data_IF_126016142062
#
_entry.id   IF_126016142062
#
_cell.length_a   1.000
_cell.length_b   1.000
_cell.length_c   1.000
_cell.angle_alpha   90.00
_cell.angle_beta   90.00
_cell.angle_gamma   90.00
#
_symmetry.space_group_name_H-M   'P 1'
#
loop_
_entity.id
_entity.type
_entity.pdbx_description
1 polymer ?
#
# COMPACT_ATOMS: atom_id res chain seq x y z
N UNK A 1 18.18 1.54 -14.09
CA UNK A 1 17.95 2.65 -14.07
C UNK A 1 18.04 3.09 -12.51
N UNK A 2 16.41 2.79 -12.06
CA UNK A 2 16.19 2.87 -10.14
C UNK A 2 17.32 2.34 -9.11
N UNK A 3 17.61 0.97 -9.75
CA UNK A 3 18.98 0.46 -9.17
C UNK A 3 20.44 1.62 -9.05
N UNK A 4 20.98 2.31 -9.90
CA UNK A 4 21.73 2.87 -10.14
C UNK A 4 21.56 3.97 -9.10
N UNK A 5 20.51 4.65 -9.77
CA UNK A 5 20.06 5.85 -8.94
C UNK A 5 20.19 5.29 -7.15
N UNK A 6 19.32 4.34 -6.96
CA UNK A 6 20.05 3.94 -5.32
C UNK A 6 21.26 3.58 -4.83
N UNK A 7 22.03 3.95 -5.87
CA UNK A 7 23.44 3.47 -5.60
C UNK A 7 24.10 2.53 -5.47
N UNK A 8 23.61 1.41 -6.56
CA UNK A 8 23.66 -0.21 -6.52
C UNK A 8 24.92 -0.28 -7.73
N UNK A 9 25.61 -0.42 -7.48
CA UNK A 9 26.80 -0.59 -8.00
C UNK A 9 26.47 -1.97 -9.61
N UNK A 10 26.31 -2.53 -9.06
CA UNK A 10 26.11 -4.08 -9.42
C UNK A 10 24.43 -4.56 -9.62
N UNK A 11 24.08 -4.87 -10.65
CA UNK A 11 22.69 -5.77 -10.95
C UNK A 11 23.37 -7.12 -11.76
N UNK A 12 22.94 -8.17 -10.88
CA UNK A 12 22.86 -9.55 -11.23
C UNK A 12 21.38 -10.21 -11.81
N UNK A 13 21.12 -10.26 -12.86
CA UNK A 13 20.15 -10.74 -13.64
C UNK A 13 20.12 -12.34 -13.90
N UNK A 14 19.21 -13.28 -13.06
CA UNK A 14 19.10 -15.04 -12.92
C UNK A 14 17.93 -14.79 -14.34
N UNK A 15 18.80 -15.57 -15.27
CA UNK A 15 18.01 -16.16 -16.53
C UNK A 15 18.21 -17.09 -17.08
N UNK A 16 16.98 -17.61 -16.79
CA UNK A 16 16.71 -18.98 -17.77
C UNK A 16 16.12 -19.30 -19.23
N UNK A 17 15.18 -19.41 -19.71
CA UNK A 17 14.37 -19.20 -20.98
C UNK A 17 14.57 -17.73 -20.98
N UNK A 18 15.26 -18.04 -22.69
CA UNK A 18 15.82 -16.76 -23.92
C UNK A 18 17.20 -16.06 -22.79
N UNK A 19 17.66 -16.78 -22.11
CA UNK A 19 18.80 -15.75 -21.54
C UNK A 19 19.97 -15.69 -22.21
N UNK A 20 20.14 -15.60 -23.46
CA UNK A 20 20.99 -15.45 -24.88
C UNK A 20 20.25 -13.51 -25.11
N UNK A 21 19.16 -13.25 -25.26
CA UNK A 21 18.35 -12.08 -25.50
C UNK A 21 18.27 -11.52 -24.48
N UNK A 22 18.28 -11.60 -22.51
CA UNK A 22 18.74 -11.16 -21.61
C UNK A 22 19.92 -10.41 -21.73
N UNK A 23 21.31 -11.38 -22.48
CA UNK A 23 22.29 -11.21 -21.95
C UNK A 23 22.38 -9.89 -23.01
N UNK A 24 22.22 -10.25 -24.32
CA UNK A 24 22.12 -9.43 -25.19
C UNK A 24 21.81 -7.39 -24.56
N UNK A 25 20.45 -7.13 -23.84
CA UNK A 25 20.27 -6.00 -23.80
C UNK A 25 21.07 -5.88 -22.22
N UNK A 26 21.10 -6.66 -21.37
CA UNK A 26 21.90 -6.70 -20.39
C UNK A 26 23.28 -5.59 -20.74
N UNK A 27 23.81 -5.85 -21.59
CA UNK A 27 25.36 -5.99 -22.54
C UNK A 27 25.25 -3.95 -22.45
N UNK A 28 23.98 -3.71 -23.00
CA UNK A 28 23.18 -2.16 -23.36
C UNK A 28 23.10 -1.75 -22.27
N UNK A 29 22.16 -2.05 -21.13
CA UNK A 29 22.00 -1.32 -19.83
C UNK A 29 23.09 -1.23 -18.81
N UNK A 30 24.37 -1.76 -18.65
CA UNK A 30 25.37 -1.44 -18.03
C UNK A 30 26.44 -0.81 -18.78
N UNK A 31 26.73 0.28 -17.83
CA UNK A 31 27.68 1.77 -17.80
C UNK A 31 28.91 1.52 -16.75
N UNK A 32 29.69 2.88 -16.33
CA UNK A 32 30.11 2.97 -15.13
C UNK A 32 29.65 3.20 -14.25
N UNK A 33 28.28 3.45 -13.93
CA UNK A 33 27.52 3.58 -12.72
C UNK A 33 27.44 2.26 -12.44
N UNK A 34 26.82 1.78 -13.06
CA UNK A 34 25.74 0.05 -12.97
C UNK A 34 26.39 -0.97 -14.10
N UNK A 35 27.36 -1.82 -13.28
CA UNK A 35 27.32 -2.92 -14.06
C UNK A 35 26.27 -3.99 -13.83
N UNK A 36 25.55 -4.25 -15.05
CA UNK A 36 24.87 -5.59 -15.10
C UNK A 36 25.06 -6.73 -15.97
N UNK A 37 24.90 -7.76 -15.17
CA UNK A 37 25.48 -9.18 -15.26
C UNK A 37 24.47 -9.98 -15.65
N UNK A 38 24.13 -11.13 -16.82
CA UNK A 38 23.59 -11.80 -16.36
C UNK A 38 23.93 -13.63 -15.78
N UNK A 39 23.69 -14.39 -15.14
CA UNK A 39 23.94 -16.12 -14.55
C UNK A 39 22.74 -16.30 -14.84
N UNK A 40 23.17 -17.18 -15.75
CA UNK A 40 22.45 -18.18 -16.80
C UNK A 40 21.84 -19.73 -15.40
N UNK A 41 20.81 -20.02 -15.50
CA UNK A 41 20.24 -20.62 -14.20
C UNK A 41 19.80 -21.96 -15.30
N UNK A 42 20.68 -22.60 -15.35
CA UNK A 42 20.87 -24.28 -16.29
C UNK A 42 19.81 -24.84 -15.77
N UNK A 43 18.92 -25.07 -14.87
CA UNK A 43 18.14 -25.96 -14.47
C UNK A 43 17.08 -24.65 -13.25
N UNK A 44 15.49 -25.18 -13.55
CA UNK A 44 15.03 -24.26 -12.69
C UNK A 44 14.54 -24.67 -11.20
N UNK A 45 15.58 -23.78 -10.26
CA UNK A 45 15.96 -23.74 -8.92
C UNK A 45 15.04 -22.88 -8.39
N UNK A 46 14.15 -22.14 -8.85
CA UNK A 46 13.07 -21.35 -8.15
C UNK A 46 13.01 -19.92 -7.87
N UNK A 47 12.55 -19.33 -7.54
CA UNK A 47 12.49 -17.93 -6.99
C UNK A 47 13.27 -17.73 -5.88
N UNK A 48 13.44 -18.18 -4.85
CA UNK A 48 14.15 -19.12 -4.01
C UNK A 48 15.93 -19.33 -4.10
N UNK A 49 16.04 -20.32 -4.95
CA UNK A 49 16.80 -21.47 -4.90
C UNK A 49 18.09 -20.92 -5.73
N UNK A 50 17.36 -19.70 -6.87
CA UNK A 50 18.59 -19.44 -7.86
C UNK A 50 19.25 -18.28 -7.23
N UNK A 51 19.18 -17.63 -6.14
CA UNK A 51 20.03 -16.47 -5.37
C UNK A 51 21.37 -17.22 -4.73
N UNK A 52 21.30 -18.39 -4.79
CA UNK A 52 22.76 -19.40 -4.29
C UNK A 52 23.71 -18.71 -5.77
N UNK A 53 23.06 -18.99 -6.97
CA UNK A 53 24.24 -18.42 -8.12
C UNK A 53 24.52 -17.13 -8.31
N UNK A 54 23.90 -16.04 -7.37
CA UNK A 54 24.48 -14.91 -7.19
C UNK A 54 26.27 -14.45 -6.06
N UNK A 55 27.19 -14.30 -7.28
CA UNK A 55 28.44 -13.85 -6.52
C UNK A 55 28.45 -12.80 -5.44
N UNK A 56 29.53 -13.28 -4.71
CA UNK A 56 29.98 -12.43 -3.87
C UNK A 56 29.81 -10.78 -3.35
N UNK A 57 28.30 -11.20 -2.43
CA UNK A 57 27.98 -9.72 -2.36
C UNK A 57 28.46 -9.71 -0.54
N UNK A 58 28.64 -8.20 -0.44
CA UNK A 58 29.53 -8.01 0.36
C UNK A 58 28.23 -6.73 1.20
N UNK A 59 27.01 -7.14 0.48
CA UNK A 59 26.18 -6.44 1.67
C UNK A 59 24.86 -7.02 1.21
N UNK A 60 23.68 -6.06 2.03
CA UNK A 60 22.36 -6.61 1.86
C UNK A 60 21.86 -6.56 0.03
N UNK A 61 21.51 -7.68 -0.66
CA UNK A 61 20.79 -7.88 -1.83
C UNK A 61 19.59 -7.66 -2.27
N UNK A 62 19.07 -6.22 -2.92
CA UNK A 62 18.12 -6.07 -3.02
C UNK A 62 17.65 -7.10 -4.39
N UNK A 63 16.15 -7.78 -4.19
CA UNK A 63 16.16 -8.90 -4.77
C UNK A 63 14.70 -8.20 -5.19
N UNK A 64 14.52 -8.32 -6.39
CA UNK A 64 13.19 -8.05 -7.31
C UNK A 64 12.95 -9.12 -8.43
N UNK A 65 11.44 -9.24 -8.21
CA UNK A 65 11.16 -10.25 -9.32
C UNK A 65 11.11 -9.75 -10.81
N UNK A 66 11.61 -10.29 -11.76
CA UNK A 66 11.70 -9.39 -13.13
C UNK A 66 10.34 -9.08 -13.51
N UNK A 67 9.10 -9.59 -13.06
CA UNK A 67 8.08 -9.41 -13.91
C UNK A 67 7.46 -8.00 -12.74
N UNK A 68 8.17 -7.70 -12.06
CA UNK A 68 7.38 -5.93 -11.60
C UNK A 68 7.88 -5.07 -12.07
N UNK A 69 6.96 -4.03 -12.03
CA UNK A 69 7.31 -2.59 -12.35
C UNK A 69 7.33 -1.97 -11.19
N UNK A 70 8.09 -1.02 -10.98
CA UNK A 70 8.13 -0.16 -9.84
C UNK A 70 9.01 0.86 -10.33
N UNK A 71 8.61 1.95 -9.38
CA UNK A 71 9.32 3.34 -9.07
C UNK A 71 9.11 3.66 -7.67
N UNK A 72 10.18 3.20 -6.63
CA UNK A 72 9.99 3.34 -5.20
C UNK A 72 11.79 3.75 -4.87
N UNK A 73 11.65 4.48 -3.60
CA UNK A 73 13.00 4.78 -2.91
C UNK A 73 13.58 3.39 -2.47
N UNK A 74 14.28 2.97 -3.70
CA UNK A 74 15.23 1.84 -2.54
C UNK A 74 16.26 1.73 -1.89
N UNK A 75 16.86 3.01 -1.51
CA UNK A 75 17.40 3.63 -0.49
C UNK A 75 16.41 3.55 0.70
N UNK A 76 15.78 4.07 1.29
CA UNK A 76 15.04 4.19 1.63
C UNK A 76 14.82 2.54 2.24
N UNK A 77 14.45 1.61 1.63
CA UNK A 77 14.10 0.41 1.81
C UNK A 77 15.35 -0.24 2.59
N UNK A 78 16.78 -0.26 1.82
CA UNK A 78 17.62 -0.44 2.24
C UNK A 78 17.96 0.35 3.78
N UNK A 79 17.73 0.87 3.96
CA UNK A 79 18.52 1.96 5.32
C UNK A 79 17.05 1.52 6.47
N UNK A 80 16.00 1.01 6.12
CA UNK A 80 14.98 0.57 6.99
C UNK A 80 15.01 -0.74 7.43
N UNK A 81 15.67 -1.83 6.32
CA UNK A 81 15.98 -3.07 6.68
C UNK A 81 17.30 -3.09 7.71
N UNK A 82 18.15 -2.19 7.45
CA UNK A 82 19.66 -1.99 8.64
C UNK A 82 18.93 -1.24 10.01
N UNK A 83 18.48 -0.66 9.70
CA UNK A 83 17.88 -0.07 11.34
C UNK A 83 17.20 -0.95 11.60
N UNK A 84 15.99 -1.81 11.56
CA UNK A 84 15.00 -2.66 12.59
C UNK A 84 16.33 -3.75 12.13
N UNK A 85 17.63 -4.00 11.90
CA UNK A 85 18.77 -5.12 11.61
C UNK A 85 18.00 -6.68 11.40
N UNK A 86 16.99 -5.90 10.48
CA UNK A 86 16.35 -6.98 9.69
C UNK A 86 16.81 -8.13 9.16
N UNK A 87 16.45 -9.33 8.93
CA UNK A 87 17.23 -10.71 8.24
C UNK A 87 17.01 -10.39 6.57
N UNK A 88 15.64 -10.48 6.70
CA UNK A 88 14.88 -9.86 5.56
C UNK A 88 14.02 -9.13 5.50
N UNK A 89 13.57 -8.35 4.21
CA UNK A 89 12.66 -7.21 4.04
C UNK A 89 11.78 -7.59 3.22
N UNK A 90 10.81 -8.01 2.99
CA UNK A 90 9.87 -8.22 2.00
C UNK A 90 9.15 -6.66 1.95
N UNK A 91 9.00 -5.95 0.51
CA UNK A 91 8.02 -4.79 0.25
C UNK A 91 6.30 -5.46 0.63
N UNK A 92 5.96 -4.98 1.16
CA UNK A 92 4.60 -4.90 1.38
C UNK A 92 3.29 -3.63 0.94
N UNK A 93 2.17 -4.58 0.60
CA UNK A 93 1.12 -3.11 -0.27
C UNK A 93 -0.01 -4.02 -0.20
N UNK A 94 -1.16 -3.04 0.07
CA UNK A 94 -2.43 -3.20 -0.12
C UNK A 94 -2.51 -3.76 -1.55
N UNK A 95 -3.36 -4.57 -2.77
CA UNK A 95 -4.04 -4.53 -3.63
C UNK A 95 -5.61 -5.13 -3.81
N UNK A 96 -5.98 -4.80 -5.05
CA UNK A 96 -7.44 -4.94 -5.77
C UNK A 96 -7.40 -6.98 -6.10
N UNK A 97 -6.98 -7.62 -5.25
CA UNK A 97 -7.25 -9.04 -5.66
C UNK A 97 -6.41 -9.70 -4.43
N UNK A 98 -6.74 -9.64 -3.51
CA UNK A 98 -6.04 -9.85 -2.62
C UNK A 98 -5.98 -11.31 -2.30
N UNK A 99 -7.20 -12.49 -2.42
CA UNK A 99 -7.65 -13.31 -2.77
C UNK A 99 -6.71 -14.17 -3.38
N UNK A 100 -6.35 -13.70 -4.23
CA UNK A 100 -5.14 -14.60 -5.37
C UNK A 100 -3.56 -14.03 -5.18
N UNK A 101 -3.17 -13.37 -3.81
CA UNK A 101 -2.06 -13.13 -3.62
C UNK A 101 -1.84 -13.42 -2.03
N UNK A 102 -0.31 -13.62 -1.33
CA UNK A 102 -0.36 -14.37 -0.10
C UNK A 102 -0.37 -12.99 0.31
N UNK A 103 -0.69 -13.48 1.81
CA UNK A 103 -1.07 -12.65 2.85
C UNK A 103 -0.05 -12.39 3.81
N UNK A 104 0.50 -11.06 4.03
CA UNK A 104 1.30 -10.72 5.66
C UNK A 104 0.24 -10.05 6.55
N UNK A 105 0.74 -10.74 7.86
CA UNK A 105 0.51 -9.60 9.03
C UNK A 105 1.71 -9.18 9.40
N UNK A 106 1.87 -7.97 9.83
CA UNK A 106 2.73 -6.99 10.91
C UNK A 106 2.10 -6.64 11.62
N UNK A 107 3.02 -6.61 12.92
CA UNK A 107 2.84 -6.08 13.82
C UNK A 107 2.88 -4.44 14.34
N UNK A 108 2.65 -3.81 14.95
CA UNK A 108 2.82 -2.16 14.99
C UNK A 108 4.72 -1.83 14.94
N UNK A 109 5.53 -2.45 15.00
CA UNK A 109 7.09 -1.87 14.38
C UNK A 109 7.42 -1.99 13.08
N UNK A 110 6.21 -3.19 12.18
CA UNK A 110 6.32 -3.72 10.71
C UNK A 110 6.97 -4.89 10.75
N UNK A 111 7.26 -5.78 11.53
CA UNK A 111 8.20 -6.95 11.64
C UNK A 111 7.01 -7.93 11.61
N UNK A 112 7.05 -8.66 10.63
CA UNK A 112 6.14 -9.83 9.92
C UNK A 112 6.11 -10.86 11.03
N UNK A 113 4.92 -10.95 11.34
CA UNK A 113 3.98 -11.78 12.61
C UNK A 113 3.75 -13.84 11.60
N UNK A 114 3.23 -13.63 10.72
CA UNK A 114 2.51 -14.52 9.57
C UNK A 114 2.85 -14.30 8.52
N UNK A 115 3.02 -15.02 7.66
CA UNK A 115 2.20 -15.24 6.02
C UNK A 115 1.54 -16.36 5.16
N UNK A 116 0.37 -15.72 4.96
CA UNK A 116 -1.01 -16.57 4.56
C UNK A 116 -0.31 -17.32 3.50
N UNK A 117 -0.48 -18.28 2.82
CA UNK A 117 -0.31 -19.03 1.31
C UNK A 117 -1.89 -19.11 1.10
N UNK A 118 -2.00 -18.31 -0.28
CA UNK A 118 -3.47 -19.09 -1.16
C UNK A 118 -3.39 -20.19 -1.18
N UNK A 119 -4.89 -20.88 -1.77
CA UNK A 119 -6.24 -20.28 -1.20
C UNK A 119 -5.80 -19.60 0.61
N UNK A 120 -6.44 -18.65 0.75
CA UNK A 120 -7.13 -18.22 2.25
C UNK A 120 -8.13 -18.81 2.94
N UNK A 121 -7.68 -19.55 4.17
CA UNK A 121 -8.98 -19.98 4.69
C UNK A 121 -10.49 -19.00 5.12
N UNK A 122 -11.15 -19.25 4.86
CA UNK A 122 -12.95 -18.61 4.85
C UNK A 122 -12.65 -17.07 5.96
N UNK A 123 -11.96 -18.07 7.34
CA UNK A 123 -12.15 -17.51 8.94
C UNK A 123 -10.87 -16.73 8.61
N UNK A 124 -10.11 -16.19 7.57
CA UNK A 124 -9.07 -15.51 7.49
C UNK A 124 -9.27 -14.18 7.46
N UNK A 125 -9.72 -13.17 8.39
CA UNK A 125 -9.64 -11.39 8.54
C UNK A 125 -8.53 -11.05 9.03
N UNK A 126 -7.64 -10.54 8.07
CA UNK A 126 -5.82 -9.79 8.24
C UNK A 126 -6.62 -8.72 7.59
N UNK A 127 -5.37 -7.65 7.82
CA UNK A 127 -5.30 -6.64 6.75
C UNK A 127 -4.81 -6.79 5.74
N UNK A 128 -5.23 -6.41 4.42
CA UNK A 128 -4.87 -6.39 2.87
C UNK A 128 -2.95 -5.81 2.43
N UNK A 129 -2.24 -6.60 3.40
CA UNK A 129 -1.20 -6.58 2.87
C UNK A 129 -0.58 -8.19 2.09
N UNK A 130 0.04 -7.39 1.28
CA UNK A 130 0.67 -8.56 -0.02
C UNK A 130 1.82 -8.34 -0.15
N UNK A 131 2.80 -9.14 -0.40
CA UNK A 131 4.56 -9.34 -0.63
C UNK A 131 4.48 -8.75 -2.31
N UNK A 132 5.49 -7.44 -2.73
CA UNK A 132 5.10 -7.14 -3.57
C UNK A 132 6.43 -7.79 -4.87
N UNK A 133 7.10 -8.43 -4.30
CA UNK A 133 8.00 -9.07 -5.59
C UNK A 133 9.17 -8.66 -5.33
N UNK A 134 9.72 -7.56 -4.31
CA UNK A 134 10.59 -6.55 -4.18
C UNK A 134 11.23 -6.88 -2.69
N UNK A 135 12.65 -7.60 -2.65
CA UNK A 135 12.85 -7.80 -1.02
C UNK A 135 14.28 -7.35 -0.76
N UNK A 136 14.35 -7.27 0.14
CA UNK A 136 16.14 -7.21 0.62
C UNK A 136 16.41 -8.08 1.68
N UNK A 137 17.60 -9.14 1.35
CA UNK A 137 17.77 -10.21 1.70
C UNK A 137 19.57 -9.81 2.88
N UNK A 138 20.05 -10.38 3.82
CA UNK A 138 21.27 -10.53 4.40
C UNK A 138 21.85 -11.54 3.42
N UNK A 139 23.19 -11.34 3.11
CA UNK A 139 24.05 -12.50 2.35
C UNK A 139 24.15 -13.96 3.18
N UNK A 140 24.16 -13.56 3.94
CA UNK A 140 24.57 -14.87 5.26
C UNK A 140 22.30 -15.54 5.33
N UNK A 141 21.94 -14.95 5.08
CA UNK A 141 20.13 -15.56 4.47
C UNK A 141 20.87 -16.74 3.35
N UNK A 142 21.55 -16.10 2.16
CA UNK A 142 21.47 -16.49 0.78
C UNK A 142 22.27 -17.69 1.23
N UNK A 143 23.47 -17.33 1.79
CA UNK A 143 24.62 -18.31 2.12
C UNK A 143 24.12 -19.84 2.42
N UNK A 144 22.79 -20.05 3.26
CA UNK A 144 22.70 -20.71 4.25
C UNK A 144 21.57 -22.21 3.26
N UNK A 145 21.38 -20.96 2.16
CA UNK A 145 20.03 -21.68 1.23
C UNK A 145 20.61 -22.92 0.59
N UNK A 146 19.97 -24.04 1.17
CA UNK A 146 20.29 -25.21 0.37
C UNK A 146 20.24 -25.51 -1.27
N UNK A 147 21.41 -26.43 -1.54
CA UNK A 147 21.04 -26.89 -3.24
C UNK A 147 20.16 -27.39 -3.51
N UNK A 148 18.92 -26.67 -3.46
CA UNK A 148 17.78 -27.19 -4.26
C UNK A 148 16.54 -26.49 -4.96
N UNK A 149 15.35 -26.36 -5.59
CA UNK A 149 14.75 -25.77 -5.99
C UNK A 149 14.12 -25.39 -4.28
N UNK A 150 13.84 -23.94 -4.61
CA UNK A 150 12.94 -23.34 -3.06
C UNK A 150 12.43 -21.83 -4.09
N UNK A 151 11.30 -21.62 -3.48
CA UNK A 151 10.24 -20.43 -3.78
C UNK A 151 10.54 -19.87 -2.59
N UNK A 152 11.07 -18.23 -3.12
CA UNK A 152 11.79 -16.90 -1.97
C UNK A 152 10.73 -17.15 -0.63
N UNK A 153 8.90 -16.75 -1.11
CA UNK A 153 8.24 -16.15 -0.22
C UNK A 153 7.99 -17.28 0.66
N UNK A 154 8.06 -18.68 0.22
CA UNK A 154 7.27 -20.24 1.13
C UNK A 154 8.36 -21.13 0.97
N UNK A 155 9.42 -20.82 0.62
CA UNK A 155 10.33 -21.62 1.35
C UNK A 155 11.58 -20.69 2.45
N UNK A 156 11.94 -19.62 1.71
CA UNK A 156 13.04 -18.89 2.50
C UNK A 156 12.28 -18.18 3.22
N UNK A 157 11.85 -17.30 3.07
CA UNK A 157 10.99 -16.42 3.99
C UNK A 157 10.56 -16.74 5.33
N UNK A 158 9.05 -17.65 4.95
CA UNK A 158 8.94 -18.48 5.92
C UNK A 158 9.74 -19.20 6.80
N UNK A 159 10.62 -19.92 6.33
CA UNK A 159 11.64 -21.01 6.82
C UNK A 159 12.39 -19.93 8.17
N UNK A 160 12.98 -18.97 7.51
CA UNK A 160 13.45 -17.87 8.11
C UNK A 160 12.59 -17.18 9.51
N UNK A 161 11.08 -17.06 9.48
CA UNK A 161 10.44 -16.69 10.17
C UNK A 161 9.64 -17.51 11.19
N UNK A 162 9.75 -18.88 10.91
CA UNK A 162 9.36 -19.83 11.27
C UNK A 162 10.90 -20.04 12.50
N UNK A 163 12.05 -19.77 11.73
CA UNK A 163 13.38 -20.09 13.04
C UNK A 163 13.10 -18.52 14.00
N UNK A 164 12.19 -18.01 13.70
CA UNK A 164 12.02 -16.87 14.77
C UNK A 164 13.31 -15.62 14.00
N UNK A 165 13.74 -15.74 13.22
CA UNK A 165 14.82 -14.22 12.25
C UNK A 165 13.84 -13.17 12.35
N UNK A 166 14.27 -12.57 12.01
CA UNK A 166 13.36 -11.32 11.83
C UNK A 166 13.13 -10.59 10.67
N UNK A 167 12.13 -10.93 10.29
CA UNK A 167 11.64 -10.29 8.91
C UNK A 167 10.82 -9.27 8.93
N UNK A 168 11.21 -8.25 8.27
CA UNK A 168 10.55 -6.49 8.40
C UNK A 168 9.56 -6.55 6.81
N UNK A 169 8.56 -6.49 6.85
CA UNK A 169 7.36 -5.63 6.02
C UNK A 169 7.37 -3.99 6.15
N UNK A 170 8.40 -3.85 5.26
CA UNK A 170 7.92 -2.40 4.26
C UNK A 170 6.91 -2.16 3.53
N UNK A 171 5.95 -1.46 4.43
CA UNK A 171 5.23 -0.96 3.99
C UNK A 171 4.75 0.55 3.32
N UNK A 172 4.45 0.07 1.59
CA UNK A 172 4.56 1.35 0.96
C UNK A 172 3.50 1.59 0.05
N UNK A 173 3.29 2.96 -0.29
CA UNK A 173 2.10 3.68 -1.33
C UNK A 173 2.61 3.57 -2.94
N UNK A 174 4.16 3.16 -2.85
CA UNK A 174 4.48 4.15 -4.20
C UNK A 174 4.34 3.50 -5.10
N UNK A 175 4.91 3.28 -6.29
CA UNK A 175 4.32 2.54 -7.76
C UNK A 175 5.11 1.13 -7.53
N UNK A 176 4.09 0.32 -7.65
CA UNK A 176 4.52 -1.28 -7.79
C UNK A 176 3.36 -2.12 -8.26
N UNK A 177 3.97 -2.74 -9.22
CA UNK A 177 2.98 -3.31 -10.34
C UNK A 177 3.30 -4.82 -11.01
N UNK A 178 3.07 -6.16 -10.63
CA UNK A 178 3.05 -7.39 -11.26
C UNK A 178 2.58 -7.09 -12.63
N UNK A 179 3.17 -7.66 -13.64
CA UNK A 179 2.75 -7.76 -15.06
C UNK A 179 3.23 -9.02 -15.12
N UNK A 180 2.42 -10.30 -15.12
CA UNK A 180 2.79 -11.73 -15.12
C UNK A 180 1.67 -11.96 -15.86
N UNK A 181 0.68 -11.40 -15.97
CA UNK A 181 -0.59 -11.85 -16.66
C UNK A 181 -1.12 -10.67 -18.10
N UNK A 182 -1.23 -10.76 -19.71
CA UNK A 182 -1.79 -9.79 -20.42
C UNK A 182 -2.51 -9.06 -19.81
N UNK A 183 -3.60 -8.71 -19.07
CA UNK A 183 -4.31 -7.72 -18.67
C UNK A 183 -3.64 -6.73 -17.83
N UNK A 184 -2.68 -7.08 -16.81
CA UNK A 184 -1.45 -6.57 -16.14
C UNK A 184 -0.48 -6.10 -16.51
N UNK A 185 0.39 -6.63 -17.69
CA UNK A 185 1.19 -6.26 -18.93
C UNK A 185 0.63 -4.61 -18.92
N UNK A 186 -0.48 -4.87 -19.97
CA UNK A 186 -1.20 -3.69 -20.82
C UNK A 186 -1.16 -2.36 -19.65
N UNK A 187 -1.83 -2.95 -18.41
CA UNK A 187 -2.43 -1.75 -17.42
C UNK A 187 -0.72 -1.42 -17.04
N UNK A 188 0.20 -1.69 -17.32
CA UNK A 188 1.70 -1.33 -16.73
C UNK A 188 2.04 -0.76 -18.15
N UNK A 189 1.90 -0.86 -19.16
CA UNK A 189 1.89 -0.30 -20.53
C UNK A 189 1.53 0.97 -21.01
N UNK A 190 0.04 1.00 -20.10
CA UNK A 190 -0.69 2.08 -20.16
C UNK A 190 -0.07 3.16 -19.02
N UNK A 191 -0.01 2.73 -17.81
CA UNK A 191 0.58 3.73 -16.54
C UNK A 191 2.09 4.28 -17.07
N UNK A 192 3.15 3.61 -17.69
CA UNK A 192 4.35 4.52 -18.93
C UNK A 192 3.81 5.34 -19.11
N UNK A 193 3.41 4.85 -20.53
CA UNK A 193 2.46 5.89 -21.49
C UNK A 193 1.28 7.38 -20.69
N UNK A 194 0.92 7.16 -19.76
CA UNK A 194 0.20 7.80 -19.12
C UNK A 194 1.78 8.96 -18.16
N UNK A 195 3.10 8.37 -17.80
CA UNK A 195 4.04 9.04 -17.18
C UNK A 195 4.04 8.83 -15.75
N UNK A 196 2.89 7.90 -15.46
CA UNK A 196 2.17 7.27 -13.84
C UNK A 196 4.07 6.65 -13.43
N UNK A 197 4.63 5.85 -14.11
CA UNK A 197 5.76 5.27 -13.42
C UNK A 197 6.60 6.11 -13.34
N UNK A 198 7.32 6.79 -13.84
CA UNK A 198 8.02 7.88 -14.13
C UNK A 198 8.31 8.97 -13.05
N UNK A 199 6.48 9.49 -12.80
CA UNK A 199 5.85 10.20 -12.12
C UNK A 199 5.62 10.17 -10.40
N UNK A 200 5.80 9.05 -10.33
CA UNK A 200 5.30 8.25 -9.45
C UNK A 200 6.25 8.13 -7.67
N UNK A 201 6.98 9.15 -7.98
CA UNK A 201 7.82 10.10 -7.03
C UNK A 201 7.38 11.52 -6.38
N UNK A 202 6.33 11.91 -7.17
CA UNK A 202 5.94 13.50 -6.92
C UNK A 202 4.65 13.17 -6.44
N UNK A 203 4.10 14.54 -6.18
CA UNK A 203 2.96 14.62 -5.67
C UNK A 203 1.24 14.10 -6.14
N UNK A 204 0.65 12.73 -5.63
CA UNK A 204 -0.37 11.96 -5.82
C UNK A 204 -1.06 12.75 -5.77
N UNK A 205 -3.00 12.69 -6.78
CA UNK A 205 -4.12 13.23 -6.19
C UNK A 205 -4.59 12.36 -4.99
N UNK A 206 -5.32 12.79 -4.06
CA UNK A 206 -5.67 11.68 -2.76
C UNK A 206 -7.20 11.83 -2.34
N UNK A 207 -8.02 11.17 -2.39
CA UNK A 207 -9.32 11.09 -2.07
C UNK A 207 -9.51 10.40 -0.56
N UNK A 208 -9.49 11.36 0.52
CA UNK A 208 -9.43 11.33 1.92
C UNK A 208 -10.73 11.09 2.25
N UNK A 209 -11.12 9.94 2.92
CA UNK A 209 -12.36 9.47 3.03
C UNK A 209 -12.72 9.69 4.82
N UNK A 210 -13.57 9.71 5.51
CA UNK A 210 -14.34 9.66 7.03
C UNK A 210 -14.58 7.59 6.69
N UNK A 211 -14.54 7.28 7.93
CA UNK A 211 -15.28 5.98 8.23
C UNK A 211 -16.60 5.72 8.47
N UNK A 212 -16.95 6.18 9.25
CA UNK A 212 -18.33 5.75 9.83
C UNK A 212 -19.28 6.77 9.08
N UNK A 213 -20.29 6.11 8.67
CA UNK A 213 -21.02 7.45 7.71
C UNK A 213 -21.01 7.50 6.20
N UNK A 214 -19.76 7.23 5.84
CA UNK A 214 -18.98 7.20 4.53
C UNK A 214 -18.63 5.91 4.05
N UNK A 215 -17.61 5.33 4.85
CA UNK A 215 -17.38 3.75 4.38
C UNK A 215 -18.44 3.06 4.71
N UNK A 216 -18.51 2.85 6.00
CA UNK A 216 -19.36 1.30 6.75
C UNK A 216 -20.75 2.66 7.16
N UNK A 217 -21.65 1.42 7.70
CA UNK A 217 -23.43 2.12 8.39
C UNK A 217 -22.79 2.81 9.62
N UNK A 218 -23.02 4.29 9.95
CA UNK A 218 -22.87 4.70 11.20
C UNK A 218 -23.76 4.17 12.24
N UNK A 219 -23.49 3.30 13.17
CA UNK A 219 -23.86 2.74 13.79
C UNK A 219 -23.74 3.29 15.65
N UNK A 220 -23.73 4.17 16.02
CA UNK A 220 -22.94 5.55 16.61
C UNK A 220 -21.72 5.02 17.05
N UNK A 221 -21.49 3.53 17.26
CA UNK A 221 -19.88 3.36 17.18
C UNK A 221 -19.70 1.67 17.30
N UNK A 222 -18.39 1.90 16.15
CA UNK A 222 -17.99 0.73 16.11
C UNK A 222 -16.80 -0.03 16.57
N UNK A 223 -17.17 -0.91 17.86
CA UNK A 223 -16.72 -1.18 18.87
C UNK A 223 -15.65 -3.09 18.76
N UNK A 224 -16.78 -3.46 17.53
CA UNK A 224 -16.41 -4.98 17.10
C UNK A 224 -16.21 -5.21 15.89
N UNK A 225 -15.23 -6.49 15.09
CA UNK A 225 -15.51 -6.13 13.89
C UNK A 225 -16.76 -6.41 13.02
N UNK A 226 -17.63 -7.39 14.04
CA UNK A 226 -19.11 -7.85 13.16
C UNK A 226 -19.65 -6.57 13.22
N UNK A 227 -19.57 -5.84 13.50
CA UNK A 227 -20.68 -4.14 13.61
C UNK A 227 -20.23 -3.70 12.09
N UNK A 228 -19.13 -3.87 11.48
CA UNK A 228 -18.64 -3.34 10.69
C UNK A 228 -19.17 -3.59 9.22
N UNK A 229 -20.10 -3.24 8.79
CA UNK A 229 -20.98 -3.35 7.50
C UNK A 229 -20.64 -2.48 6.60
N UNK A 230 -20.22 -2.54 5.19
CA UNK A 230 -19.98 -1.09 3.89
C UNK A 230 -21.00 -0.74 2.96
N UNK A 231 -21.52 0.48 3.31
CA UNK A 231 -22.26 0.98 2.62
C UNK A 231 -22.77 1.02 1.14
N UNK A 232 -23.53 0.60 0.54
CA UNK A 232 -23.59 0.33 -0.47
C UNK A 232 -23.15 1.25 -1.93
N UNK A 233 -22.18 0.46 -2.51
CA UNK A 233 -21.40 0.82 -3.80
C UNK A 233 -20.41 1.51 -3.39
N UNK A 234 -19.89 1.26 -1.96
CA UNK A 234 -18.34 1.69 -1.58
C UNK A 234 -17.64 1.40 -2.22
N UNK A 235 -17.42 -0.36 -2.48
CA UNK A 235 -16.24 -1.23 -3.13
C UNK A 235 -15.94 -0.47 -4.75
N UNK A 236 -16.99 -0.77 -5.35
CA UNK A 236 -17.16 0.03 -6.66
C UNK A 236 -16.11 1.42 -6.75
N UNK A 237 -16.75 2.27 -5.99
CA UNK A 237 -16.09 3.84 -5.77
C UNK A 237 -14.95 3.69 -5.69
N UNK A 238 -14.65 2.96 -4.13
CA UNK A 238 -13.09 2.83 -4.52
C UNK A 238 -12.23 2.06 -5.11
N UNK A 239 -12.86 1.17 -5.39
CA UNK A 239 -11.98 0.09 -6.59
C UNK A 239 -11.87 1.49 -7.89
N UNK A 240 -12.69 2.23 -8.43
CA UNK A 240 -12.58 2.99 -9.52
C UNK A 240 -11.58 4.13 -8.86
N UNK A 241 -11.34 4.52 -7.97
CA UNK A 241 -10.15 5.66 -7.41
C UNK A 241 -8.93 4.82 -7.83
N UNK A 242 -8.48 3.88 -7.03
CA UNK A 242 -7.72 2.64 -7.51
C UNK A 242 -7.13 2.55 -8.95
N UNK A 243 -7.96 2.64 -9.94
CA UNK A 243 -7.91 2.30 -11.23
C UNK A 243 -7.32 3.25 -11.58
N UNK A 244 -8.36 4.65 -11.55
CA UNK A 244 -7.51 5.94 -10.99
C UNK A 244 -6.34 6.38 -11.32
N UNK A 245 -5.48 5.98 -10.13
CA UNK A 245 -4.33 5.82 -9.53
C UNK A 245 -4.48 6.93 -8.53
N UNK A 246 -5.60 7.47 -7.75
CA UNK A 246 -5.24 7.80 -7.36
C UNK A 246 -5.59 7.71 -5.48
N UNK A 247 -4.56 7.99 -4.60
CA UNK A 247 -4.47 7.42 -3.26
C UNK A 247 -5.74 7.42 -2.76
N UNK A 248 -6.22 6.36 -1.64
CA UNK A 248 -7.40 6.16 -1.10
C UNK A 248 -7.10 6.30 0.48
N UNK A 249 -7.23 7.33 1.14
CA UNK A 249 -6.84 7.38 2.73
C UNK A 249 -7.67 7.30 3.43
N UNK A 250 -8.02 6.63 4.20
CA UNK A 250 -8.59 6.69 5.64
C UNK A 250 -8.40 7.39 6.66
N UNK A 251 -9.03 8.58 7.13
CA UNK A 251 -8.89 9.42 8.15
C UNK A 251 -10.29 9.43 9.00
N UNK A 252 -10.29 9.11 10.07
CA UNK A 252 -11.20 8.91 10.98
C UNK A 252 -10.84 9.07 12.96
N UNK A 253 -11.83 9.59 13.55
CA UNK A 253 -12.17 9.61 14.63
C UNK A 253 -12.75 8.54 15.19
N UNK A 254 -11.72 7.94 16.16
CA UNK A 254 -11.97 6.31 16.70
C UNK A 254 -12.07 6.38 18.53
N UNK A 255 -13.25 7.21 19.03
CA UNK A 255 -13.33 7.34 20.18
C UNK A 255 -13.53 6.25 20.96
N UNK A 256 -13.58 5.23 20.69
CA UNK A 256 -14.01 3.79 21.11
C UNK A 256 -13.38 3.31 22.38
N UNK A 257 -11.68 3.99 21.52
CA UNK A 257 -10.61 3.18 22.37
C UNK A 257 -10.61 4.41 23.90
N UNK A 258 -10.76 5.74 23.71
CA UNK A 258 -11.01 6.56 24.91
C UNK A 258 -11.79 6.18 25.55
N UNK A 259 -13.09 5.99 24.69
CA UNK A 259 -14.35 5.22 25.68
C UNK A 259 -13.96 3.69 26.52
N UNK A 260 -12.82 3.27 26.51
CA UNK A 260 -13.15 2.22 26.97
C UNK A 260 -13.74 0.90 26.29
N UNK A 261 -14.41 1.02 25.13
CA UNK A 261 -15.24 0.17 24.46
C UNK A 261 -14.12 -0.62 23.54
N UNK A 262 -13.26 -0.38 23.22
CA UNK A 262 -12.19 -1.26 23.15
C UNK A 262 -10.67 -1.39 23.02
N UNK A 263 -9.81 -2.03 22.74
CA UNK A 263 -8.24 -1.40 23.02
C UNK A 263 -8.11 -1.22 21.73
N UNK A 264 -6.63 -0.75 21.67
CA UNK A 264 -6.10 -0.85 20.13
C UNK A 264 -5.81 -2.01 19.32
N UNK A 265 -5.88 -3.19 19.54
CA UNK A 265 -5.82 -4.77 19.45
C UNK A 265 -7.11 -4.50 18.86
N UNK A 266 -8.29 -4.23 19.44
CA UNK A 266 -9.89 -4.33 18.85
C UNK A 266 -9.99 -3.39 17.68
N UNK A 267 -9.51 -2.52 17.50
CA UNK A 267 -9.15 -1.19 16.68
C UNK A 267 -8.64 -1.99 15.82
N UNK A 268 -7.82 -2.24 16.05
CA UNK A 268 -6.80 -3.18 14.52
C UNK A 268 -8.10 -4.34 14.04
N UNK A 269 -8.48 -5.63 14.65
CA UNK A 269 -9.49 -5.91 14.51
C UNK A 269 -10.41 -5.58 13.61
N UNK A 270 -10.78 -4.04 13.68
CA UNK A 270 -11.88 -3.58 12.79
C UNK A 270 -11.70 -3.45 11.84
N UNK A 271 -10.35 -2.64 11.58
CA UNK A 271 -9.52 -1.93 10.33
C UNK A 271 -9.59 -3.23 9.57
N UNK A 272 -8.71 -4.59 9.89
CA UNK A 272 -8.45 -5.58 9.54
C UNK A 272 -9.60 -6.16 8.13
N UNK A 273 -11.34 -6.16 9.68
CA UNK A 273 -12.35 -6.49 8.72
C UNK A 273 -12.84 -5.37 7.61
N UNK A 274 -12.52 -4.14 7.87
CA UNK A 274 -12.90 -2.40 6.81
C UNK A 274 -11.69 -3.46 5.28
N UNK A 275 -10.60 -3.48 5.65
CA UNK A 275 -10.10 -4.08 4.42
C UNK A 275 -10.02 -5.35 4.17
N UNK A 276 -10.42 -5.95 4.63
CA UNK A 276 -10.85 -7.84 4.16
C UNK A 276 -12.32 -7.29 3.16
N UNK A 277 -13.23 -6.52 3.77
CA UNK A 277 -14.60 -5.96 3.09
C UNK A 277 -14.31 -5.51 1.67
N UNK A 278 -13.38 -4.30 2.11
CA UNK A 278 -13.17 -3.73 0.94
C UNK A 278 -12.43 -4.63 -0.43
N UNK A 279 -11.92 -5.83 -0.04
CA UNK A 279 -10.74 -6.58 -1.02
C UNK A 279 -11.53 -7.90 -1.90
N UNK A 280 -12.70 -7.78 -0.78
CA UNK A 280 -13.52 -8.51 -1.43
C UNK A 280 -14.42 -7.98 -3.07
N UNK A 281 -14.50 -6.63 -2.54
CA UNK A 281 -14.72 -6.33 -3.78
C UNK A 281 -13.98 -5.58 -4.62
N UNK A 282 -12.65 -5.91 -4.90
CA UNK A 282 -11.84 -5.30 -5.48
C UNK A 282 -11.10 -3.73 -5.00
N UNK A 283 -11.60 -3.59 -4.04
CA UNK A 283 -10.98 -2.44 -3.49
C UNK A 283 -9.78 -2.29 -2.48
N UNK A 284 -9.24 -1.50 -2.51
CA UNK A 284 -8.25 -1.28 -1.20
C UNK A 284 -7.71 0.70 -1.26
N UNK A 285 -7.48 0.46 0.75
CA UNK A 285 -7.11 1.74 1.39
C UNK A 285 -5.46 1.73 0.92
N UNK A 286 -4.93 2.94 0.38
CA UNK A 286 -3.75 2.63 0.74
C UNK A 286 -2.96 3.17 1.93
N UNK A 287 -3.84 4.19 2.88
CA UNK A 287 -3.70 4.06 4.47
C UNK A 287 -4.81 4.49 5.10
N UNK A 288 -4.72 4.16 6.61
CA UNK A 288 -6.15 4.45 7.32
C UNK A 288 -5.08 5.13 8.43
N UNK A 289 -5.27 6.19 8.94
CA UNK A 289 -4.83 7.42 10.18
C UNK A 289 -6.50 7.22 10.52
N UNK A 290 -6.14 7.37 11.92
CA UNK A 290 -7.12 7.37 12.92
C UNK A 290 -6.91 7.68 14.51
N UNK A 291 -7.55 8.85 15.35
CA UNK A 291 -7.09 9.44 16.42
C UNK A 291 -8.13 8.60 17.41
N UNK A 292 -7.27 8.34 18.28
CA UNK A 292 -8.12 7.59 19.13
C UNK A 292 -8.77 8.64 20.32
N UNK A 293 -8.36 9.82 20.50
CA UNK A 293 -8.70 10.72 21.81
C UNK A 293 -9.96 10.76 21.57
N UNK A 294 -10.20 11.65 23.01
CA UNK A 294 -11.96 12.53 22.73
C UNK A 294 -11.94 13.38 24.01
N UNK A 295 -12.01 14.46 23.67
CA UNK A 295 -11.52 16.16 24.82
C UNK A 295 -12.20 15.82 25.98
N UNK A 296 -13.82 15.25 26.10
CA UNK A 296 -14.68 15.14 27.47
C UNK A 296 -14.27 13.90 27.84
N UNK A 297 -14.46 13.83 29.20
CA UNK A 297 -14.15 12.94 30.45
C UNK A 297 -15.79 12.56 30.68
N UNK A 298 -15.83 11.23 31.62
CA UNK A 298 -16.76 10.97 32.59
C UNK A 298 -17.95 10.10 32.22
N UNK A 299 -17.23 8.95 31.43
CA UNK A 299 -17.54 7.99 30.59
C UNK A 299 -17.05 6.65 31.32
N UNK A 300 -18.14 5.69 31.60
CA UNK A 300 -18.17 4.27 32.52
C UNK A 300 -16.86 3.83 31.44
N UNK A 301 -16.23 3.23 32.57
CA UNK A 301 -14.44 2.39 31.65
C UNK A 301 -14.32 3.37 30.65
N UNK A 302 -13.71 4.52 30.80
CA UNK A 302 -13.27 5.43 29.96
C UNK A 302 -11.39 5.17 30.27
N UNK A 303 -10.67 5.20 29.54
CA UNK A 303 -8.86 5.17 29.06
C UNK A 303 -8.35 6.94 29.65
N UNK A 304 -7.94 7.14 30.83
CA UNK A 304 -8.06 8.31 31.04
C UNK A 304 -6.37 9.01 29.91
N UNK A 305 -5.88 8.19 30.13
CA UNK A 305 -4.60 8.58 29.00
C UNK A 305 -4.70 8.84 27.36
N UNK A 306 -6.26 8.32 26.97
CA UNK A 306 -6.64 9.22 25.87
C UNK A 306 -7.80 10.13 26.09
N UNK A 307 -8.24 10.41 27.23
CA UNK A 307 -8.76 11.78 27.31
C UNK A 307 -7.99 13.35 26.91
N UNK A 308 -7.75 13.38 26.09
CA UNK A 308 -7.23 14.56 25.77
C UNK A 308 -7.49 15.78 24.41
N UNK A 309 -7.43 16.69 24.36
CA UNK A 309 -7.90 17.78 23.26
C UNK A 309 -6.69 17.71 22.58
N UNK A 310 -6.78 17.23 21.41
CA UNK A 310 -5.26 17.04 20.41
C UNK A 310 -5.65 17.66 19.08
N UNK A 311 -4.50 17.59 18.25
CA UNK A 311 -4.85 18.50 17.04
C UNK A 311 -5.38 17.51 16.19
N UNK A 312 -5.43 16.01 16.42
CA UNK A 312 -5.15 14.85 15.64
C UNK A 312 -6.80 14.51 14.87
N UNK A 313 -7.70 14.56 16.22
CA UNK A 313 -9.51 14.77 16.31
C UNK A 313 -9.85 15.66 15.50
N UNK A 314 -10.76 15.05 14.26
CA UNK A 314 -11.58 16.18 13.55
C UNK A 314 -12.46 16.78 14.15
N UNK A 315 -12.68 18.28 14.16
CA UNK A 315 -12.36 18.93 13.18
C UNK A 315 -10.67 19.70 12.89
N UNK A 316 -9.98 18.83 14.17
CA UNK A 316 -8.59 19.27 14.00
C UNK A 316 -7.73 18.77 12.04
N UNK A 317 -7.12 19.63 11.94
CA UNK A 317 -6.43 19.22 10.70
C UNK A 317 -5.56 17.62 10.32
N UNK A 318 -5.05 17.61 12.11
CA UNK A 318 -3.89 17.04 12.33
C UNK A 318 -3.68 15.66 11.46
N UNK A 319 -4.57 14.54 11.30
CA UNK A 319 -4.67 13.27 10.55
C UNK A 319 -3.99 13.95 9.18
N UNK A 320 -4.88 14.53 8.38
CA UNK A 320 -5.06 15.12 7.13
C UNK A 320 -3.37 15.54 6.64
N UNK A 321 -3.11 16.42 7.66
CA UNK A 321 -1.75 16.69 7.10
C UNK A 321 -0.54 16.07 7.39
N UNK A 322 -0.61 14.99 8.73
CA UNK A 322 0.34 13.58 8.46
C UNK A 322 0.28 12.80 7.38
N UNK A 323 -0.81 12.41 6.81
CA UNK A 323 -0.88 11.73 5.97
C UNK A 323 -0.23 12.35 4.33
N UNK A 324 -0.75 14.16 4.39
CA UNK A 324 -0.19 14.71 3.18
C UNK A 324 1.60 14.41 3.20
N UNK A 325 2.20 14.67 4.38
CA UNK A 325 3.40 14.56 4.47
C UNK A 325 3.96 12.94 4.31
N UNK A 326 3.47 12.00 4.72
CA UNK A 326 4.11 10.59 4.70
C UNK A 326 3.50 10.37 3.13
N UNK A 327 2.59 10.88 2.29
CA UNK A 327 2.22 9.95 1.18
C UNK A 327 2.35 11.12 -0.36
N UNK A 328 3.40 12.24 -0.01
CA UNK A 328 3.58 13.66 -0.91
C UNK A 328 2.21 13.41 -1.81
N UNK A 329 0.88 13.96 -1.09
CA UNK A 329 -0.56 14.79 -1.40
C UNK A 329 -0.22 15.93 -2.76
N UNK A 330 -1.27 15.93 -3.84
CA UNK A 330 -1.25 16.70 -4.42
C UNK A 330 -2.69 17.33 -4.01
N UNK A 331 -2.56 18.47 -3.41
CA UNK A 331 -3.67 19.12 -2.15
C UNK A 331 -4.87 19.67 -3.34
N UNK A 332 -3.92 20.21 -4.61
CA UNK A 332 -5.32 20.98 -5.52
C UNK A 332 -6.08 19.54 -6.47
N UNK A 333 -5.66 18.78 -5.80
CA UNK A 333 -6.41 17.46 -6.93
C UNK A 333 -6.87 16.42 -5.91
N UNK A 334 -6.68 16.92 -4.43
CA UNK A 334 -7.27 15.90 -3.30
C UNK A 334 -8.54 16.56 -2.69
N UNK A 335 -9.53 15.45 -2.77
CA UNK A 335 -10.57 16.02 -1.78
C UNK A 335 -10.83 14.98 -0.44
N UNK A 336 -12.03 15.78 0.60
CA UNK A 336 -11.87 14.73 2.08
C UNK A 336 -13.89 14.58 1.80
N UNK A 337 -13.90 13.30 2.02
CA UNK A 337 -15.12 12.95 1.43
C UNK A 337 -15.53 12.36 2.90
N UNK A 338 -16.70 13.00 3.41
CA UNK A 338 -16.88 12.73 4.78
C UNK A 338 -18.43 13.13 5.10
N UNK A 339 -19.14 12.56 6.16
CA UNK A 339 -20.72 12.93 5.94
C UNK A 339 -21.00 13.95 6.97
N UNK A 340 -19.95 14.07 7.36
CA UNK A 340 -20.36 15.55 8.98
C UNK A 340 -19.40 16.69 8.99
N UNK A 341 -20.11 17.78 9.46
CA UNK A 341 -19.34 19.30 9.33
C UNK A 341 -17.89 19.14 10.36
N UNK A 342 -17.71 17.77 11.09
CA UNK A 342 -16.13 18.02 11.52
C UNK A 342 -15.08 17.83 10.41
N UNK A 343 -15.93 16.87 9.33
CA UNK A 343 -14.81 15.89 8.22
C UNK A 343 -14.77 17.34 6.96
N UNK A 344 -15.64 18.31 6.91
CA UNK A 344 -15.64 19.34 5.75
C UNK A 344 -14.63 20.54 6.79
N UNK A 345 -14.94 20.59 7.71
CA UNK A 345 -13.92 21.98 8.67
C UNK A 345 -12.41 21.34 8.64
N UNK A 346 -12.04 19.71 8.68
CA UNK A 346 -10.82 19.72 8.65
C UNK A 346 -10.38 19.79 7.07
N UNK A 347 -11.04 19.49 5.91
CA UNK A 347 -10.73 19.57 5.02
C UNK A 347 -9.96 20.94 4.61
N UNK A 348 -10.90 22.09 4.89
CA UNK A 348 -10.93 23.31 4.94
C UNK A 348 -9.23 23.86 5.92
N UNK A 349 -9.00 23.52 6.83
CA UNK A 349 -8.18 23.79 7.88
C UNK A 349 -6.95 23.42 7.32
N UNK A 350 -6.99 22.27 6.15
CA UNK A 350 -6.11 21.35 5.75
C UNK A 350 -5.14 22.08 4.40
N UNK A 351 -6.60 22.38 3.93
CA UNK A 351 -6.14 23.42 2.59
C UNK A 351 -6.57 21.85 1.38
N UNK A 352 -7.57 21.70 1.77
CA UNK A 352 -8.69 20.09 1.00
C UNK A 352 -9.60 20.31 1.17
N UNK A 353 -10.26 20.24 -0.77
CA UNK A 353 -10.96 20.45 -1.04
C UNK A 353 -12.16 19.95 0.14
N UNK A 354 -13.19 20.04 1.35
CA UNK A 354 -14.44 19.24 1.35
C UNK A 354 -15.53 18.69 0.45
N UNK A 355 -15.91 17.81 0.63
CA UNK A 355 -17.28 17.23 -0.01
C UNK A 355 -17.54 16.44 0.63
N UNK A 356 -18.92 17.01 0.62
CA UNK A 356 -20.34 15.84 1.83
C UNK A 356 -21.06 14.90 1.52
N UNK A 357 -21.20 13.74 1.95
CA UNK A 357 -21.68 12.81 1.10
C UNK A 357 -22.80 12.40 2.24
N UNK A 358 -23.66 11.66 1.50
CA UNK A 358 -24.92 11.19 2.33
C UNK A 358 -26.31 12.19 2.61
N UNK A 359 -27.63 11.00 2.75
CA UNK A 359 -28.64 12.31 3.04
C UNK A 359 -28.77 13.48 4.43
N UNK A 360 -27.56 12.76 5.20
CA UNK A 360 -27.65 13.25 6.82
C UNK A 360 -26.50 14.71 6.28
N UNK A 361 -25.72 14.27 5.45
CA UNK A 361 -24.80 15.68 5.13
C UNK A 361 -25.66 16.82 4.49
N UNK A 362 -26.90 16.59 3.35
CA UNK A 362 -27.33 17.97 2.89
C UNK A 362 -27.68 19.11 3.67
N UNK A 363 -28.08 18.99 4.50
CA UNK A 363 -28.32 20.58 5.18
C UNK A 363 -27.30 21.30 5.62
N UNK A 364 -26.36 20.56 6.07
CA UNK A 364 -25.06 20.96 6.10
C UNK A 364 -24.69 21.38 4.88
N UNK A 365 -24.34 21.01 4.03
CA UNK A 365 -23.63 21.01 2.90
C UNK A 365 -24.18 22.23 1.89
N UNK A 366 -25.98 22.76 1.88
CA UNK A 366 -26.48 23.61 1.70
C UNK A 366 -25.91 24.87 2.38
N UNK A 367 -26.31 24.66 3.41
CA UNK A 367 -25.89 26.08 4.80
C UNK A 367 -24.40 26.73 4.63
N UNK A 368 -23.23 25.86 4.18
CA UNK A 368 -22.34 26.30 3.86
C UNK A 368 -21.88 26.15 2.32
N UNK A 369 -22.72 25.87 1.53
CA UNK A 369 -22.17 26.00 0.34
C UNK A 369 -21.20 25.22 -0.68
N UNK A 370 -21.00 23.69 0.05
CA UNK A 370 -20.11 22.37 -0.08
C UNK A 370 -20.67 22.01 -1.21
N UNK A 371 -19.94 21.19 -1.97
CA UNK A 371 -20.69 19.92 -2.87
C UNK A 371 -21.24 19.13 -2.08
N UNK A 372 -21.93 18.49 -2.27
CA UNK A 372 -22.77 17.18 -1.87
C UNK A 372 -23.19 16.45 -2.87
N UNK A 373 -23.07 15.39 -2.82
CA UNK A 373 -23.58 13.98 -3.03
C UNK A 373 -24.08 12.85 -2.55
N UNK A 374 -25.19 12.48 -3.12
CA UNK A 374 -26.10 11.10 -2.22
C UNK A 374 -25.47 10.37 -1.73
N UNK A 375 -24.27 9.69 -2.12
CA UNK A 375 -23.44 8.54 -1.79
C UNK A 375 -22.04 8.63 -2.43
N UNK A 376 -20.99 8.07 -2.06
CA UNK A 376 -19.43 8.11 -2.58
C UNK A 376 -19.51 7.64 -3.96
N UNK A 377 -19.98 6.63 -4.33
CA UNK A 377 -20.10 6.70 -5.69
C UNK A 377 -19.97 7.65 -6.35
N UNK A 378 -21.47 8.14 -6.50
CA UNK A 378 -21.60 9.51 -7.27
C UNK A 378 -20.09 10.80 -6.80
N UNK A 379 -20.06 10.66 -5.61
CA UNK A 379 -18.78 11.67 -5.02
C UNK A 379 -17.79 11.57 -6.09
N UNK A 380 -16.89 9.93 -6.27
CA UNK A 380 -16.09 9.67 -7.16
C UNK A 380 -16.38 10.01 -8.10
N UNK A 381 -17.27 9.58 -8.92
CA UNK A 381 -18.11 9.56 -10.17
C UNK A 381 -17.40 11.28 -10.70
N UNK A 382 -17.70 12.30 -9.87
CA UNK A 382 -17.59 13.91 -10.07
C UNK A 382 -16.07 14.13 -10.17
N UNK A 383 -15.20 13.14 -9.05
CA UNK A 383 -14.35 13.34 -8.86
C UNK A 383 -13.17 12.80 -9.88
N UNK A 384 -13.57 12.04 -10.61
CA UNK A 384 -12.85 11.61 -11.74
C UNK A 384 -13.05 12.30 -13.33
N UNK A 385 -14.45 12.91 -13.07
CA UNK A 385 -14.28 13.98 -14.55
C UNK A 385 -13.42 14.95 -14.16
N UNK A 386 -13.48 15.65 -13.04
CA UNK A 386 -12.06 16.77 -12.50
C UNK A 386 -10.86 16.19 -13.12
N UNK A 387 -10.48 14.62 -13.26
CA UNK A 387 -8.98 14.37 -13.39
C UNK A 387 -8.95 14.77 -14.94
N UNK A 388 -7.10 15.31 -15.22
CA UNK A 388 -6.87 15.43 -16.73
C UNK A 388 -7.13 13.89 -17.60
N UNK A 389 -7.73 14.18 -18.34
CA UNK A 389 -7.43 13.20 -19.43
C UNK A 389 -5.95 12.65 -20.09
N UNK A 390 -5.12 12.12 -19.65
CA UNK A 390 -4.05 12.06 -19.88
C UNK A 390 -3.67 12.04 -21.45
N UNK A 391 -2.63 13.17 -21.60
CA UNK A 391 -2.50 13.09 -23.19
C UNK A 391 -1.65 12.04 -23.12
N UNK A 392 -1.86 11.49 -24.52
CA UNK A 392 -1.10 10.10 -25.16
C UNK A 392 0.51 10.37 -24.91
N UNK A 393 1.32 10.14 -24.14
CA UNK A 393 2.93 10.09 -24.19
C UNK A 393 3.07 9.30 -25.36
N UNK A 394 4.19 9.85 -26.19
CA UNK A 394 4.23 9.11 -27.47
C UNK A 394 5.09 7.58 -27.00
N UNK A 395 4.30 6.93 -27.46
CA UNK A 395 4.60 5.43 -27.32
C UNK A 395 5.93 4.95 -27.10
N UNK A 396 6.90 4.01 -26.39
CA UNK A 396 8.12 3.63 -26.38
C UNK A 396 7.76 3.07 -27.98
N UNK A 397 9.18 3.05 -28.89
CA UNK A 397 9.48 2.64 -29.99
C UNK A 397 9.59 1.11 -29.42
N UNK A 398 8.53 0.62 -29.96
CA UNK A 398 8.52 -0.73 -30.15
C UNK A 398 9.54 -1.96 -30.03
N UNK A 399 9.97 -2.27 -28.77
CA UNK A 399 11.52 -3.06 -28.90
C UNK A 399 10.61 -4.41 -29.54
N UNK A 400 10.90 -4.48 -30.93
CA UNK A 400 10.45 -5.75 -31.16
C UNK A 400 11.20 -7.15 -31.11
N UNK A 401 10.28 -7.70 -30.68
CA UNK A 401 10.42 -9.40 -29.83
C UNK A 401 10.95 -10.10 -30.80
#
# INVERSE_FOLDING_TARGET
ERFSEAGIERVVILAGHLAPVIEQQARAWSDERCRVEVVIEREPLGSGGCLRLVPGATGPLVVAFGDVAFDMDLRALVEAHRRQKARATAVVHPNDHPHDSDLVELDADGRMLALHRKPHPPELVTRNLVTAGVFVLEPSLVAALPPRKLDLVHDVLAGALARGEAILGYETTEYLKDMGTPSRYRRVCDDWARGRIQGARGPRPTVFLDRDGTINHHVGYVSRPEQLELLPGVGPAIAALNRAGAQVVVVTNQPVVARGACDEAGLRAIHARLEHLLGREGAFVDRLYYCPHHPHRGFAGERPEYKIACACRKPGPGLLLRAMEELRVDRGRSWICGDSPCDAEAGLRAGVRPVLVGPSALAEATRRELPWYPDLLHAVTAWLATMPHPRPAAAPEAIAC
#
